data_IF_818589108929
#
_entry.id   IF_818589108929
#
_cell.length_a   1.000
_cell.length_b   1.000
_cell.length_c   1.000
_cell.angle_alpha   90.00
_cell.angle_beta   90.00
_cell.angle_gamma   90.00
#
_symmetry.space_group_name_H-M   'P 1'
#
loop_
_entity.id
_entity.type
_entity.pdbx_description
1 polymer ?
#
# COMPACT_ATOMS: atom_id res chain seq x y z
N UNK A 1 9.27 -26.34 -17.13
CA UNK A 1 8.82 -24.85 -17.57
C UNK A 1 9.37 -23.70 -18.08
N UNK A 2 9.32 -23.25 -19.17
CA UNK A 2 9.98 -22.01 -19.37
C UNK A 2 9.35 -20.95 -18.62
N UNK A 3 10.30 -20.36 -18.06
CA UNK A 3 10.48 -19.26 -17.15
C UNK A 3 9.04 -18.26 -17.39
N UNK A 4 8.30 -18.20 -16.70
CA UNK A 4 6.95 -17.51 -17.35
C UNK A 4 6.91 -15.82 -17.46
N UNK A 5 8.17 -15.63 -18.41
CA UNK A 5 8.60 -14.01 -18.85
C UNK A 5 7.87 -13.73 -20.53
N UNK A 6 7.08 -14.44 -20.86
CA UNK A 6 6.48 -14.19 -22.23
C UNK A 6 5.03 -14.30 -21.83
N UNK A 7 4.38 -13.20 -22.03
CA UNK A 7 2.92 -13.00 -21.79
C UNK A 7 1.84 -13.75 -22.97
N UNK A 8 0.66 -14.60 -23.23
CA UNK A 8 0.19 -15.10 -23.87
C UNK A 8 -0.28 -14.25 -24.79
N UNK A 9 -0.91 -14.89 -25.85
CA UNK A 9 -1.85 -13.97 -26.74
C UNK A 9 -3.45 -13.49 -26.06
N UNK A 10 -3.20 -14.52 -24.78
CA UNK A 10 -4.70 -14.12 -24.34
C UNK A 10 -4.87 -13.44 -22.61
N UNK A 11 -3.60 -12.36 -22.66
CA UNK A 11 -2.72 -11.64 -21.31
C UNK A 11 -2.50 -12.42 -20.27
N UNK A 12 -2.05 -13.98 -20.78
CA UNK A 12 -1.84 -14.63 -19.06
C UNK A 12 -0.39 -15.08 -19.34
N UNK A 13 0.00 -15.10 -18.43
CA UNK A 13 1.18 -15.87 -17.76
C UNK A 13 0.96 -17.21 -16.74
N UNK A 14 0.83 -18.44 -17.20
CA UNK A 14 0.51 -19.46 -16.43
C UNK A 14 -0.97 -19.16 -15.40
N UNK A 15 -1.42 -19.07 -14.43
CA UNK A 15 -2.43 -19.36 -13.96
C UNK A 15 -2.40 -17.46 -13.87
N UNK A 16 -1.63 -16.28 -14.21
CA UNK A 16 -1.53 -14.99 -13.83
C UNK A 16 -2.76 -14.74 -15.09
N UNK A 17 -3.76 -13.97 -15.13
CA UNK A 17 -3.86 -12.80 -15.82
C UNK A 17 -3.31 -11.61 -15.71
N UNK A 18 -2.64 -10.66 -16.88
CA UNK A 18 -2.09 -9.82 -16.86
C UNK A 18 -3.05 -8.39 -17.29
N UNK A 19 -3.45 -7.78 -16.44
CA UNK A 19 -4.45 -6.23 -16.86
C UNK A 19 -3.48 -4.93 -17.03
N UNK A 20 -3.45 -5.10 -18.15
CA UNK A 20 -2.49 -3.10 -18.26
C UNK A 20 -3.74 -2.20 -18.29
N UNK A 21 -3.57 -1.28 -17.81
CA UNK A 21 -4.40 0.18 -17.22
C UNK A 21 -3.79 1.14 -18.53
N UNK A 22 -4.85 1.05 -19.56
CA UNK A 22 -4.60 2.57 -20.13
C UNK A 22 -4.78 3.85 -19.73
N UNK A 23 -5.35 4.59 -20.37
CA UNK A 23 -5.63 6.17 -19.89
C UNK A 23 -5.28 6.78 -18.75
N UNK A 24 -4.73 6.61 -17.85
CA UNK A 24 -3.85 7.01 -16.87
C UNK A 24 -4.32 8.43 -16.49
N UNK A 25 -5.33 8.43 -14.96
CA UNK A 25 -5.73 9.69 -14.79
C UNK A 25 -5.32 11.09 -14.42
N UNK A 26 -3.71 10.58 -14.09
CA UNK A 26 -2.27 11.29 -13.29
C UNK A 26 -1.35 11.13 -14.25
N UNK A 27 -0.61 12.61 -13.90
CA UNK A 27 0.86 12.39 -14.97
C UNK A 27 1.76 12.03 -13.88
N UNK A 28 1.92 12.26 -12.65
CA UNK A 28 2.50 11.35 -11.99
C UNK A 28 2.34 10.09 -11.79
N UNK A 29 3.23 8.90 -12.03
CA UNK A 29 3.53 7.34 -12.32
C UNK A 29 3.13 6.85 -11.10
N UNK A 30 3.68 7.40 -9.62
CA UNK A 30 3.41 6.96 -7.95
C UNK A 30 2.37 7.43 -7.82
N UNK A 31 1.40 8.13 -8.49
CA UNK A 31 -0.09 8.36 -7.70
C UNK A 31 -1.09 7.38 -8.65
N UNK A 32 -0.39 7.32 -10.30
CA UNK A 32 -1.65 6.37 -10.62
C UNK A 32 -1.21 4.45 -10.34
N UNK A 33 0.09 4.44 -9.58
CA UNK A 33 0.36 3.17 -8.69
C UNK A 33 -0.69 2.94 -7.48
N UNK A 34 -1.14 4.29 -7.07
CA UNK A 34 -1.86 4.48 -5.63
C UNK A 34 -3.50 3.46 -5.94
N UNK A 35 -4.05 3.95 -7.53
CA UNK A 35 -5.36 3.30 -8.06
C UNK A 35 -5.32 1.98 -7.32
N UNK A 36 -4.36 0.72 -8.59
CA UNK A 36 -4.19 -0.70 -8.69
C UNK A 36 -4.33 -1.12 -7.07
N UNK A 37 -3.56 -0.19 -6.18
CA UNK A 37 -2.77 0.29 -4.13
C UNK A 37 -4.08 -0.30 -3.65
N UNK A 38 -4.74 0.88 -3.91
CA UNK A 38 -5.61 1.48 -2.74
C UNK A 38 -6.95 1.67 -3.03
N UNK A 39 -7.59 1.23 -4.68
CA UNK A 39 -8.99 1.25 -5.10
C UNK A 39 -9.16 0.00 -5.85
N UNK A 40 -8.38 -1.53 -5.49
CA UNK A 40 -8.36 -2.28 -6.13
C UNK A 40 -9.89 -3.17 -6.34
N UNK A 41 -10.75 -2.67 -4.80
CA UNK A 41 -12.21 -3.21 -4.99
C UNK A 41 -12.93 -2.85 -6.17
N UNK A 42 -12.73 -1.62 -6.65
CA UNK A 42 -13.69 -0.96 -7.29
C UNK A 42 -13.02 -1.41 -8.82
N UNK A 43 -11.89 -1.87 -8.71
CA UNK A 43 -11.63 -2.52 -10.00
C UNK A 43 -11.66 -3.63 -10.67
N UNK A 44 -11.71 -4.54 -9.78
CA UNK A 44 -12.58 -5.76 -9.27
C UNK A 44 -13.41 -5.82 -8.38
N UNK A 45 -14.59 -5.60 -8.54
CA UNK A 45 -16.02 -5.84 -7.61
C UNK A 45 -16.38 -7.10 -7.41
N UNK A 46 -15.85 -8.09 -7.93
CA UNK A 46 -16.35 -9.39 -7.75
C UNK A 46 -15.13 -9.89 -6.90
N UNK A 47 -14.01 -9.40 -6.78
CA UNK A 47 -12.60 -9.93 -5.84
C UNK A 47 -13.36 -9.76 -4.26
N UNK A 48 -13.33 -10.99 -3.24
CA UNK A 48 -13.94 -10.67 -2.22
C UNK A 48 -12.57 -10.22 -0.96
N UNK A 49 -11.30 -10.63 -1.29
CA UNK A 49 -9.74 -10.43 -0.93
C UNK A 49 -8.92 -9.78 -2.40
N UNK A 50 -7.67 -8.80 -1.39
CA UNK A 50 -6.81 -8.84 -2.02
C UNK A 50 -5.29 -8.83 -1.37
N UNK A 51 -3.97 -8.96 -2.16
CA UNK A 51 -2.90 -9.21 -1.78
C UNK A 51 -2.24 -8.36 -2.62
N UNK A 52 -1.96 -7.21 -1.74
CA UNK A 52 -0.77 -6.27 -2.68
C UNK A 52 0.66 -6.27 -2.00
N UNK A 53 1.75 -6.35 -3.16
CA UNK A 53 2.94 -6.99 -3.09
C UNK A 53 3.77 -5.77 -4.04
N UNK A 54 4.98 -4.85 -3.07
CA UNK A 54 5.75 -4.13 -3.62
C UNK A 54 6.63 -4.68 -4.59
N UNK A 55 6.50 -3.73 -6.05
CA UNK A 55 7.25 -4.24 -7.60
C UNK A 55 8.79 -4.86 -7.36
N UNK A 56 9.39 -4.62 -6.20
CA UNK A 56 10.45 -4.97 -5.38
C UNK A 56 10.52 -6.65 -4.33
N UNK A 57 9.34 -6.84 -4.36
CA UNK A 57 8.94 -8.02 -3.60
C UNK A 57 8.50 -9.11 -4.49
N UNK A 58 8.54 -10.41 -4.37
CA UNK A 58 8.74 -11.93 -4.78
C UNK A 58 7.74 -12.65 -3.74
N UNK A 59 6.34 -12.55 -4.12
CA UNK A 59 5.38 -13.44 -3.48
C UNK A 59 5.80 -15.05 -3.38
N UNK A 60 5.81 -15.49 -2.52
CA UNK A 60 6.45 -17.04 -2.27
C UNK A 60 5.55 -18.03 -1.61
N UNK A 61 4.34 -17.58 -0.82
CA UNK A 61 3.56 -18.51 -0.27
C UNK A 61 2.14 -18.75 -0.95
N UNK A 62 1.34 -19.61 -0.88
CA UNK A 62 0.03 -19.84 -1.55
C UNK A 62 -0.75 -18.77 -0.76
N UNK A 63 -1.56 -17.69 -2.00
CA UNK A 63 -2.07 -17.13 -1.39
C UNK A 63 -3.11 -17.25 -0.62
N UNK A 64 -3.97 -19.02 -0.12
CA UNK A 64 -5.01 -19.31 0.65
C UNK A 64 -4.34 -19.44 2.13
N UNK A 65 -3.73 -19.88 2.37
CA UNK A 65 -2.67 -19.81 3.41
C UNK A 65 -2.35 -18.28 3.96
N UNK A 66 -2.14 -17.56 3.09
CA UNK A 66 -1.94 -16.17 3.56
C UNK A 66 -3.12 -15.71 4.26
N UNK A 67 -4.16 -15.74 3.51
CA UNK A 67 -5.53 -15.33 3.71
C UNK A 67 -5.88 -15.65 5.49
N UNK A 68 -5.97 -16.79 5.22
CA UNK A 68 -6.16 -17.89 6.54
C UNK A 68 -5.29 -17.57 7.62
N UNK A 69 -3.82 -17.17 7.59
CA UNK A 69 -3.03 -17.13 9.07
C UNK A 69 -3.34 -15.22 9.01
N UNK A 70 -3.16 -14.22 8.39
CA UNK A 70 -3.65 -13.06 7.99
C UNK A 70 -4.78 -12.60 8.84
N UNK A 71 -5.71 -12.93 8.14
CA UNK A 71 -7.21 -12.13 8.36
C UNK A 71 -8.13 -13.46 9.00
N UNK A 72 -8.34 -14.40 8.78
CA UNK A 72 -9.14 -15.53 9.19
C UNK A 72 -9.13 -16.03 10.74
N UNK A 73 -7.53 -16.45 10.82
CA UNK A 73 -7.30 -16.47 12.13
C UNK A 73 -7.60 -15.71 12.77
N UNK A 74 -6.78 -14.40 12.50
CA UNK A 74 -6.75 -12.79 13.53
C UNK A 74 -8.24 -12.48 13.54
N UNK A 75 -9.58 -12.85 12.84
CA UNK A 75 -10.51 -12.23 12.27
C UNK A 75 -10.62 -11.03 12.10
N UNK A 76 -9.58 -10.30 11.44
CA UNK A 76 -9.22 -9.18 10.45
C UNK A 76 -9.53 -9.19 9.22
N UNK A 77 -10.00 -8.09 9.00
CA UNK A 77 -10.21 -7.54 7.18
C UNK A 77 -9.31 -7.06 6.61
N UNK A 78 -8.28 -6.75 7.72
CA UNK A 78 -6.70 -5.96 7.07
C UNK A 78 -5.53 -6.01 7.83
N UNK A 79 -5.08 -6.71 6.96
CA UNK A 79 -3.45 -7.48 7.47
C UNK A 79 -2.28 -6.90 6.92
N UNK A 80 -1.29 -5.71 8.04
CA UNK A 80 -0.45 -4.87 7.05
C UNK A 80 0.62 -5.27 7.90
N UNK A 81 1.90 -4.88 6.98
CA UNK A 81 3.11 -5.52 7.14
C UNK A 81 3.77 -4.17 8.21
N UNK A 82 4.07 -4.33 9.18
CA UNK A 82 4.84 -3.94 10.60
C UNK A 82 6.25 -3.21 9.87
N UNK A 83 6.58 -2.21 9.44
CA UNK A 83 7.77 -1.07 9.18
C UNK A 83 7.86 -0.22 10.35
N UNK A 84 8.69 -0.09 10.86
CA UNK A 84 9.03 0.86 11.87
C UNK A 84 10.30 1.20 12.55
N UNK A 85 11.12 2.40 11.41
CA UNK A 85 12.34 2.79 12.38
C UNK A 85 12.23 3.80 12.83
N UNK A 86 10.91 4.76 13.25
CA UNK A 86 10.46 5.58 13.59
C UNK A 86 9.60 6.30 14.33
N UNK A 87 9.25 6.28 15.46
CA UNK A 87 8.05 6.79 16.39
C UNK A 87 6.99 7.72 16.42
N UNK A 88 7.02 8.61 15.31
CA UNK A 88 5.97 9.85 15.08
C UNK A 88 5.92 9.63 13.48
N UNK A 89 4.68 10.65 13.57
CA UNK A 89 4.37 10.48 11.82
C UNK A 89 5.20 12.06 11.78
N UNK A 90 5.39 12.56 12.37
CA UNK A 90 6.67 14.12 12.29
C UNK A 90 7.93 13.73 12.07
N UNK A 91 8.20 12.59 12.82
CA UNK A 91 9.70 12.36 12.50
C UNK A 91 10.01 11.97 10.84
N UNK A 92 8.51 10.91 10.75
CA UNK A 92 8.52 10.37 9.24
C UNK A 92 8.09 11.59 8.02
N UNK A 93 7.85 12.81 8.30
CA UNK A 93 7.82 13.69 7.34
C UNK A 93 9.21 14.16 7.21
N UNK A 94 9.74 14.44 8.56
CA UNK A 94 11.07 15.42 8.30
C UNK A 94 12.08 13.97 7.58
N UNK A 95 11.75 13.06 7.79
CA UNK A 95 12.63 11.85 7.00
C UNK A 95 12.19 12.15 5.41
N UNK A 96 11.10 11.95 4.83
CA UNK A 96 10.78 12.01 3.87
C UNK A 96 11.36 13.47 2.87
N UNK A 97 11.41 14.55 3.63
CA UNK A 97 12.25 16.00 3.23
C UNK A 97 13.48 15.42 2.81
N UNK A 98 14.19 15.05 4.09
CA UNK A 98 15.45 14.92 4.28
C UNK A 98 15.98 14.05 3.24
N UNK A 99 15.23 12.74 2.96
CA UNK A 99 15.46 11.96 1.53
C UNK A 99 14.89 12.53 0.38
N UNK A 100 14.71 14.04 0.12
CA UNK A 100 13.94 14.35 -0.95
C UNK A 100 12.65 13.63 -1.57
N UNK A 101 11.92 13.16 -0.91
CA UNK A 101 11.23 12.30 -1.63
C UNK A 101 9.44 12.86 -1.80
N UNK A 102 9.70 14.31 -0.63
CA UNK A 102 7.98 15.30 -1.35
C UNK A 102 8.92 16.51 -0.91
N UNK A 103 8.67 17.60 -1.47
CA UNK A 103 9.26 19.21 -1.19
C UNK A 103 8.74 19.65 0.03
N UNK A 104 9.17 20.23 0.35
CA UNK A 104 8.79 20.96 2.36
C UNK A 104 7.77 21.42 2.10
N UNK A 105 7.16 22.19 1.40
CA UNK A 105 5.79 22.81 1.34
C UNK A 105 4.43 22.10 0.96
N UNK A 106 5.09 20.97 0.43
CA UNK A 106 3.80 19.71 0.22
C UNK A 106 3.66 18.91 1.29
N UNK A 107 4.32 19.01 2.00
CA UNK A 107 4.46 17.84 3.14
C UNK A 107 4.16 18.92 4.49
N UNK A 108 4.49 20.55 4.65
CA UNK A 108 4.28 21.45 5.39
C UNK A 108 2.86 21.48 5.17
N UNK A 109 2.19 22.17 4.54
CA UNK A 109 0.73 21.89 4.22
C UNK A 109 -0.40 20.67 4.82
N UNK A 110 0.21 19.27 4.15
CA UNK A 110 -0.08 18.26 4.76
C UNK A 110 0.09 17.76 6.14
N UNK A 111 1.02 18.59 7.07
CA UNK A 111 0.92 18.96 8.69
C UNK A 111 0.37 19.38 9.13
N UNK A 112 0.64 20.65 8.57
CA UNK A 112 -0.14 21.86 8.98
C UNK A 112 -2.03 21.45 9.36
N UNK A 113 -2.55 20.76 8.49
CA UNK A 113 -3.85 20.17 8.65
C UNK A 113 -3.93 19.42 9.45
N UNK A 114 -2.93 18.19 9.87
CA UNK A 114 -3.36 17.27 10.54
C UNK A 114 -3.25 17.80 11.75
N UNK A 115 -2.26 19.05 11.98
CA UNK A 115 -2.12 20.00 13.52
C UNK A 115 -3.47 20.59 13.55
N UNK A 116 -4.27 20.89 12.52
CA UNK A 116 -5.52 21.37 12.98
C UNK A 116 -6.64 20.57 13.10
N UNK A 117 -6.53 19.29 12.47
CA UNK A 117 -7.39 18.50 12.80
C UNK A 117 -6.93 17.79 14.34
N UNK A 118 -6.23 17.84 14.87
CA UNK A 118 -6.03 17.59 16.26
C UNK A 118 -4.87 16.48 16.04
N UNK A 119 -3.85 16.08 15.66
CA UNK A 119 -3.31 15.46 15.35
C UNK A 119 -2.48 15.47 16.04
N UNK A 120 -1.71 15.03 17.38
CA UNK A 120 -0.84 15.48 18.14
C UNK A 120 0.83 15.37 17.58
N UNK A 121 1.47 16.07 18.09
CA UNK A 121 2.85 16.01 17.49
C UNK A 121 3.77 15.10 18.44
N UNK A 122 3.29 14.62 19.60
CA UNK A 122 4.37 13.45 20.62
C UNK A 122 4.28 12.20 20.43
N UNK A 123 5.28 11.72 20.90
CA UNK A 123 5.61 10.44 21.31
C UNK A 123 5.15 9.59 22.58
N UNK A 124 4.65 10.31 23.55
CA UNK A 124 4.43 10.11 24.22
C UNK A 124 3.30 11.20 25.21
N UNK A 125 1.88 10.73 25.89
CA UNK A 125 1.32 11.52 26.78
C UNK A 125 1.76 11.83 28.20
N UNK A 126 2.04 13.26 28.12
CA UNK A 126 2.34 13.15 29.21
C UNK A 126 3.14 12.60 30.32
N UNK A 127 4.73 12.62 29.48
CA UNK A 127 5.61 11.49 30.34
C UNK A 127 5.82 10.27 30.41
N UNK A 128 4.58 9.77 30.85
CA UNK A 128 4.21 8.21 31.03
C UNK A 128 3.78 7.65 29.62
N UNK A 129 4.06 6.93 29.42
CA UNK A 129 3.96 5.55 28.28
C UNK A 129 2.34 5.90 28.11
N UNK A 130 1.79 6.27 27.25
CA UNK A 130 0.79 6.37 26.84
C UNK A 130 0.00 5.04 27.15
N UNK A 131 -1.45 5.41 27.27
CA UNK A 131 -1.95 4.03 28.22
C UNK A 131 -1.87 3.13 27.05
N UNK A 132 -1.54 1.89 26.72
CA UNK A 132 -1.49 0.76 25.70
C UNK A 132 -2.85 0.57 25.33
N UNK A 133 -3.21 1.57 24.60
CA UNK A 133 -4.54 0.95 23.51
C UNK A 133 -4.25 0.66 22.05
N UNK A 134 -4.53 0.02 21.34
CA UNK A 134 -3.89 -1.10 20.27
C UNK A 134 -4.28 0.30 19.31
N UNK A 135 -4.69 1.37 19.33
CA UNK A 135 -4.54 2.40 18.71
C UNK A 135 -3.42 3.52 18.95
N UNK A 136 -2.86 3.48 20.07
CA UNK A 136 -1.71 4.25 19.81
C UNK A 136 -0.58 3.23 19.88
N UNK A 137 -0.33 2.17 19.78
CA UNK A 137 0.99 1.30 19.88
C UNK A 137 0.65 1.23 17.70
N UNK A 138 -0.69 1.57 17.27
CA UNK A 138 -0.74 1.40 15.64
C UNK A 138 -0.20 2.60 15.58
N UNK A 139 -0.37 3.79 16.28
CA UNK A 139 0.81 4.99 15.94
C UNK A 139 2.13 5.45 16.31
N UNK A 140 2.64 4.42 17.20
CA UNK A 140 3.55 4.89 17.87
C UNK A 140 4.50 4.10 16.81
N UNK A 141 3.87 3.57 15.95
CA UNK A 141 4.98 3.01 14.63
C UNK A 141 4.55 3.95 13.70
N UNK A 142 4.18 4.93 13.58
CA UNK A 142 3.81 5.68 12.27
C UNK A 142 5.01 5.91 11.11
N UNK A 143 5.96 5.19 11.19
CA UNK A 143 7.26 5.26 9.93
C UNK A 143 6.84 3.66 9.59
N UNK A 144 5.26 3.98 8.98
CA UNK A 144 5.38 2.37 8.41
C UNK A 144 5.39 2.72 6.79
N UNK A 145 6.13 1.77 6.73
CA UNK A 145 5.98 1.44 4.94
C UNK A 145 5.12 0.52 4.79
N UNK A 146 4.06 0.62 4.07
CA UNK A 146 3.47 -0.43 3.29
C UNK A 146 3.45 -1.19 2.20
N UNK A 147 4.92 -1.95 2.24
CA UNK A 147 5.25 -2.54 1.16
C UNK A 147 4.71 -4.23 0.88
N UNK A 148 3.77 -4.14 1.76
CA UNK A 148 2.98 -5.50 1.50
C UNK A 148 1.41 -5.34 2.69
N UNK A 149 -0.04 -5.63 1.79
CA UNK A 149 -0.76 -6.01 2.73
C UNK A 149 -2.08 -6.82 2.42
N UNK A 150 -2.80 -7.32 2.88
CA UNK A 150 -3.33 -7.88 2.90
C UNK A 150 -5.20 -7.31 3.04
N UNK A 151 -6.18 -7.94 2.61
CA UNK A 151 -7.47 -7.10 2.98
C UNK A 151 -8.14 -8.17 2.28
N UNK A 152 -9.58 -7.92 2.62
CA UNK A 152 -11.28 -8.33 2.44
C UNK A 152 -11.82 -7.08 1.56
N UNK A 153 -12.61 -7.17 0.91
CA UNK A 153 -13.25 -6.47 0.62
C UNK A 153 -14.67 -5.96 0.97
N UNK A 154 -14.95 -5.74 2.34
CA UNK A 154 -15.90 -5.31 2.85
C UNK A 154 -16.37 -4.04 2.63
N UNK A 155 -17.35 -3.83 3.63
CA UNK A 155 -17.74 -2.29 2.82
C UNK A 155 -16.79 -1.01 4.02
N UNK A 156 -16.76 -1.96 5.32
CA UNK A 156 -16.16 -0.66 6.44
C UNK A 156 -14.73 -0.94 5.75
N UNK A 157 -13.66 -2.23 5.41
CA UNK A 157 -12.10 -1.86 4.33
C UNK A 157 -12.85 -0.86 3.61
N UNK A 158 -13.70 -1.30 2.30
CA UNK A 158 -13.66 -0.09 0.90
C UNK A 158 -13.64 1.30 1.09
N UNK A 159 -14.63 1.42 2.56
CA UNK A 159 -14.52 2.68 3.00
C UNK A 159 -13.53 3.42 3.69
N UNK A 160 -12.64 2.65 4.18
CA UNK A 160 -10.84 2.81 4.98
C UNK A 160 -10.33 2.90 3.40
N UNK A 161 -10.47 2.26 2.74
CA UNK A 161 -9.00 2.16 1.41
C UNK A 161 -9.87 3.89 0.47
N UNK A 162 -10.89 4.07 0.33
CA UNK A 162 -11.27 5.05 -0.33
C UNK A 162 -11.33 6.25 0.40
N UNK A 163 -10.93 6.51 1.84
CA UNK A 163 -10.48 7.35 2.25
C UNK A 163 -9.05 7.69 2.45
N UNK A 164 -8.29 6.52 2.24
CA UNK A 164 -6.84 6.67 2.25
C UNK A 164 -6.28 7.03 1.21
N UNK A 165 -6.92 6.90 -0.26
CA UNK A 165 -6.89 7.24 -1.32
C UNK A 165 -6.96 8.51 -1.58
N UNK A 166 -8.31 9.13 -1.05
CA UNK A 166 -8.88 10.67 -1.21
C UNK A 166 -7.50 11.42 -0.29
N UNK A 167 -7.02 11.16 0.58
CA UNK A 167 -5.68 11.83 1.46
C UNK A 167 -4.46 11.85 0.68
N UNK A 168 -4.25 10.72 -0.29
CA UNK A 168 -2.71 10.46 -0.68
C UNK A 168 -3.07 11.26 -2.02
N UNK A 169 -4.27 11.20 -3.17
CA UNK A 169 -4.61 12.42 -4.22
C UNK A 169 -4.75 13.45 -3.57
N UNK A 170 -5.25 14.60 -2.43
CA UNK A 170 -5.61 15.66 -1.99
C UNK A 170 -3.61 15.71 -1.38
N UNK A 171 -3.02 14.96 -0.74
CA UNK A 171 -1.61 15.84 -0.78
C UNK A 171 -0.59 15.00 -1.04
N UNK A 172 0.31 14.62 -0.30
CA UNK A 172 1.83 13.60 -1.01
C UNK A 172 1.10 11.91 -1.03
N UNK A 173 1.75 11.71 -2.94
CA UNK A 173 1.90 10.40 -2.72
C UNK A 173 2.13 9.34 -1.49
N UNK A 174 3.20 10.22 -0.62
CA UNK A 174 3.80 9.33 0.27
C UNK A 174 2.60 9.23 1.06
N UNK A 175 2.35 7.71 1.49
CA UNK A 175 1.30 6.88 1.93
C UNK A 175 1.78 6.60 3.43
N UNK A 176 3.38 6.80 3.74
CA UNK A 176 3.23 7.14 4.93
C UNK A 176 2.93 7.95 6.05
N UNK A 177 2.65 8.98 5.39
CA UNK A 177 1.84 10.25 6.07
C UNK A 177 0.27 9.81 6.18
N UNK A 178 -0.61 9.72 5.46
CA UNK A 178 -1.54 9.61 5.02
C UNK A 178 -2.31 8.36 5.85
N UNK A 179 -1.91 6.96 5.74
CA UNK A 179 -2.37 5.75 6.37
C UNK A 179 -2.91 6.26 8.15
N UNK A 180 -1.70 6.81 9.18
CA UNK A 180 -1.42 6.73 10.17
C UNK A 180 -2.76 7.92 10.56
N UNK A 181 -3.17 8.79 9.34
CA UNK A 181 -3.94 9.91 9.77
C UNK A 181 -5.66 9.43 9.37
N UNK A 182 -6.04 8.62 8.54
CA UNK A 182 -6.62 7.69 8.11
C UNK A 182 -7.71 7.12 9.04
N UNK A 183 -6.22 6.11 9.54
CA UNK A 183 -6.51 5.49 10.41
C UNK A 183 -7.06 5.39 11.88
N UNK A 184 -6.55 6.60 12.26
CA UNK A 184 -7.09 7.46 13.48
C UNK A 184 -8.31 8.30 13.42
N UNK A 185 -8.87 8.71 12.14
CA UNK A 185 -9.92 9.26 11.63
C UNK A 185 -11.07 8.17 11.81
N UNK A 186 -10.83 7.02 11.25
CA UNK A 186 -12.01 6.17 11.02
C UNK A 186 -12.06 4.74 11.95
N UNK A 187 -10.64 4.62 12.53
CA UNK A 187 -10.48 3.48 13.21
C UNK A 187 -11.72 2.31 13.01
N UNK A 188 -10.88 1.60 11.62
CA UNK A 188 -12.08 0.43 11.33
C UNK A 188 -11.76 -0.43 12.35
N UNK A 189 -12.31 -1.65 12.07
CA UNK A 189 -12.50 -2.72 13.31
C UNK A 189 -11.71 -4.26 12.70
N UNK A 190 -11.17 -4.47 12.93
CA UNK A 190 -10.28 -5.72 12.22
C UNK A 190 -8.78 -5.09 11.75
N UNK A 191 -7.99 -4.53 12.04
CA UNK A 191 -6.50 -4.44 11.37
C UNK A 191 -5.73 -5.09 11.81
N UNK A 192 -5.48 -5.85 11.44
CA UNK A 192 -4.13 -7.00 12.63
C UNK A 192 -2.81 -6.15 11.60
N UNK A 193 -1.34 -6.41 12.59
CA UNK A 193 -0.36 -5.62 12.01
C UNK A 193 0.93 -6.97 12.77
N UNK A 194 0.92 -7.41 11.08
CA UNK A 194 2.19 -8.71 11.11
C UNK A 194 3.21 -7.99 11.08
N UNK A 195 4.57 -9.02 12.38
CA UNK A 195 6.03 -8.21 12.42
C UNK A 195 6.99 -8.63 11.16
N UNK A 196 7.98 -8.27 11.22
CA UNK A 196 9.03 -8.18 9.89
C UNK A 196 9.47 -9.54 9.49
N UNK A 197 9.17 -10.57 10.48
CA UNK A 197 9.90 -11.79 10.11
C UNK A 197 8.42 -12.51 9.62
N UNK A 198 7.36 -12.24 9.71
CA UNK A 198 6.21 -13.02 9.18
C UNK A 198 6.08 -12.49 7.42
N UNK A 199 6.55 -11.22 7.75
CA UNK A 199 6.86 -10.40 6.08
C UNK A 199 7.87 -10.91 5.51
N UNK A 200 9.09 -11.52 6.29
CA UNK A 200 10.21 -12.10 5.29
C UNK A 200 10.10 -13.38 4.78
N UNK A 201 8.97 -14.02 5.94
CA UNK A 201 8.52 -15.43 5.07
C UNK A 201 7.57 -15.33 4.45
N UNK A 202 6.73 -14.29 3.84
CA UNK A 202 5.83 -14.02 2.78
C UNK A 202 6.53 -13.70 1.67
N UNK A 203 7.30 -12.68 1.58
CA UNK A 203 8.07 -11.98 0.54
C UNK A 203 9.50 -12.07 0.45
N UNK A 204 10.16 -12.30 -0.48
CA UNK A 204 11.53 -11.84 -0.67
C UNK A 204 11.98 -10.40 -1.34
N UNK A 205 12.42 -9.40 -0.93
CA UNK A 205 13.00 -8.39 -1.29
C UNK A 205 14.14 -8.79 -2.55
N UNK A 206 13.58 -8.63 -3.84
CA UNK A 206 14.42 -8.45 -4.61
C UNK A 206 15.51 -7.00 -4.81
N UNK A 207 15.85 -6.70 -4.94
CA UNK A 207 16.73 -5.21 -5.32
C UNK A 207 16.05 -4.77 -7.17
N UNK A 208 16.17 -3.55 -7.44
CA UNK A 208 16.21 -3.56 -8.33
C UNK A 208 17.22 -3.78 -9.78
N UNK A 209 16.70 -4.93 -10.07
CA UNK A 209 18.27 -5.50 -11.15
C UNK A 209 18.15 -4.91 -12.35
N UNK A 210 17.65 -4.10 -13.12
CA UNK A 210 17.24 -3.04 -14.25
C UNK A 210 16.24 -1.94 -14.07
N UNK A 211 16.28 -0.78 -15.11
CA UNK A 211 15.20 -0.12 -15.41
C UNK A 211 14.23 -1.13 -16.18
N UNK A 212 13.43 -1.28 -15.88
CA UNK A 212 12.00 -2.12 -16.98
C UNK A 212 11.69 -1.41 -18.06
N UNK A 213 12.16 -1.91 -19.59
CA UNK A 213 11.36 -1.32 -20.79
C UNK A 213 9.82 -1.21 -20.48
N UNK A 214 9.33 -0.33 -20.76
CA UNK A 214 7.78 -0.23 -20.81
C UNK A 214 7.33 -1.94 -21.96
N UNK A 215 6.66 -2.34 -21.17
CA UNK A 215 5.37 -2.99 -22.11
C UNK A 215 5.23 -2.48 -23.21
N UNK A 216 5.88 -2.72 -24.39
CA UNK A 216 4.71 -2.30 -25.64
C UNK A 216 4.06 -3.24 -26.28
N UNK A 217 3.06 -3.21 -26.37
CA UNK A 217 1.88 -4.08 -26.74
C UNK A 217 2.67 -4.22 -28.36
N UNK A 218 2.91 -5.60 -28.79
CA UNK A 218 3.50 -5.47 -30.40
C UNK A 218 1.78 -5.44 -30.92
N UNK A 219 1.65 -4.13 -31.69
CA UNK A 219 0.69 -3.83 -32.26
C UNK A 219 0.64 -4.80 -33.90
N UNK A 220 -0.60 -5.82 -33.68
CA UNK A 220 -0.31 -6.51 -35.09
C UNK A 220 -0.36 -5.97 -36.28
N UNK A 221 0.85 -5.79 -36.63
CA UNK A 221 0.40 -5.27 -38.49
C UNK A 221 -0.63 -5.88 -38.88
N UNK A 222 -2.00 -5.59 -39.66
CA UNK A 222 -2.35 -6.51 -40.80
C UNK A 222 -1.42 -6.20 -41.73
N UNK A 223 -0.68 -6.72 -41.85
CA UNK A 223 -0.59 -7.13 -43.71
C UNK A 223 -1.71 -7.18 -44.50
N UNK A 224 -2.34 -6.31 -44.91
CA UNK A 224 -3.78 -6.14 -45.64
C UNK A 224 -2.60 -6.52 -47.13
N UNK A 225 -2.19 -7.68 -47.97
CA UNK A 225 -1.89 -7.41 -49.01
C UNK A 225 -3.14 -7.03 -50.15
N UNK A 226 -2.43 -6.10 -51.19
CA UNK A 226 -2.96 -6.05 -52.29
C UNK A 226 -2.10 -5.74 -53.58
#
# INVERSE_FOLDING_TARGET
MEEGNKIGEDNNIGLWRIILFSDLPFSDQRLTGKIPKLISHCLFPMARYSIWVDSKSQFRRDPLGVLEALLWRSNSSLALSEHGARSSLYDEAKAIVKKHKATPEEVKVQLDQYRQDGIPDEKRFNGKKAPINPTCDMWAGSGRSFSEFVRDHGPSTNLFMCLWFNEVVRFTSRDQLSFPYVLRRLRPPGVHLFPVCARKDLVNSFGHRRKVKPLVLVATSNSAGA
#
